data_IF_001315172891
#
_entry.id   IF_001315172891
#
_cell.length_a   1.000
_cell.length_b   1.000
_cell.length_c   1.000
_cell.angle_alpha   90.00
_cell.angle_beta   90.00
_cell.angle_gamma   90.00
#
_symmetry.space_group_name_H-M   'P 1'
#
loop_
_entity.id
_entity.type
_entity.pdbx_description
1 polymer ?
#
# COMPACT_ATOMS: atom_id res chain seq x y z
N UNK A 1 80.66 -3.42 -25.23
CA UNK A 1 79.49 -3.37 -23.75
C UNK A 1 78.65 -1.96 -23.92
N UNK A 2 77.64 -1.80 -23.92
CA UNK A 2 76.75 -0.94 -23.81
C UNK A 2 75.58 -1.06 -22.63
N UNK A 3 75.58 -0.36 -21.89
CA UNK A 3 74.60 -0.28 -20.73
C UNK A 3 73.86 0.57 -21.36
N UNK A 4 72.05 0.57 -21.48
CA UNK A 4 71.20 1.51 -22.10
C UNK A 4 70.47 1.53 -20.48
N UNK A 5 70.97 2.10 -20.07
CA UNK A 5 69.71 3.19 -19.00
C UNK A 5 68.16 3.18 -19.26
N UNK A 6 67.47 3.13 -19.12
CA UNK A 6 65.76 3.42 -19.63
C UNK A 6 65.37 4.22 -18.30
N UNK A 7 64.73 5.22 -18.66
CA UNK A 7 64.36 6.17 -17.64
C UNK A 7 62.84 5.99 -18.07
N UNK A 8 62.18 5.21 -16.79
CA UNK A 8 60.48 5.84 -16.86
C UNK A 8 60.03 6.71 -16.25
N UNK A 9 59.70 7.74 -17.53
CA UNK A 9 58.89 9.20 -16.95
C UNK A 9 57.49 8.43 -16.45
N UNK A 10 57.40 8.76 -15.02
CA UNK A 10 56.04 8.51 -14.39
C UNK A 10 55.28 10.03 -14.94
N UNK A 11 54.05 10.06 -15.62
CA UNK A 11 52.97 10.97 -15.74
C UNK A 11 51.82 11.05 -14.94
N UNK A 12 51.65 11.61 -13.88
CA UNK A 12 50.50 11.72 -12.92
C UNK A 12 49.61 11.97 -13.43
N UNK A 13 48.47 11.62 -14.02
CA UNK A 13 47.66 12.56 -14.53
C UNK A 13 46.36 12.56 -13.65
N UNK A 14 46.25 14.16 -12.69
CA UNK A 14 45.19 14.17 -11.90
C UNK A 14 43.51 14.46 -12.53
N UNK A 15 42.95 13.29 -12.47
CA UNK A 15 41.59 13.56 -12.63
C UNK A 15 40.77 14.15 -11.53
N UNK A 16 40.30 15.03 -12.02
CA UNK A 16 39.75 16.05 -11.20
C UNK A 16 38.28 15.43 -11.37
N UNK A 17 37.63 15.07 -10.68
CA UNK A 17 36.45 14.38 -10.35
C UNK A 17 35.65 15.46 -9.94
N UNK A 18 34.83 16.03 -10.42
CA UNK A 18 33.40 16.80 -10.19
C UNK A 18 32.42 15.73 -9.53
N UNK A 19 32.34 15.66 -8.08
CA UNK A 19 31.43 14.99 -7.21
C UNK A 19 29.93 15.76 -7.74
N UNK A 20 29.06 15.35 -8.84
CA UNK A 20 27.63 16.04 -8.83
C UNK A 20 26.57 15.09 -8.02
N UNK A 21 26.63 15.78 -6.40
CA UNK A 21 25.80 15.49 -5.73
C UNK A 21 24.27 15.80 -6.35
N UNK A 22 23.92 15.32 -7.76
CA UNK A 22 22.37 14.41 -7.57
C UNK A 22 21.82 13.46 -6.74
N UNK A 23 21.47 14.17 -5.49
CA UNK A 23 21.00 13.51 -4.21
C UNK A 23 19.58 12.79 -5.30
N UNK A 24 19.62 11.14 -5.56
CA UNK A 24 18.58 10.69 -6.35
C UNK A 24 17.94 10.14 -4.92
N UNK A 25 16.51 11.00 -4.98
CA UNK A 25 15.69 10.02 -3.90
C UNK A 25 15.02 9.25 -4.58
N UNK A 26 15.81 7.61 -3.18
CA UNK A 26 15.61 6.47 -3.78
C UNK A 26 13.79 6.20 -3.63
N UNK A 27 13.64 6.08 -5.19
CA UNK A 27 12.19 5.12 -5.49
C UNK A 27 12.37 4.17 -4.59
N UNK A 28 11.27 3.89 -3.67
CA UNK A 28 10.80 2.81 -2.92
C UNK A 28 10.64 1.66 -4.28
N UNK A 29 11.76 0.58 -4.11
CA UNK A 29 11.57 -0.84 -5.33
C UNK A 29 10.31 -1.18 -4.61
N UNK A 30 9.54 -2.31 -5.32
CA UNK A 30 8.69 -3.41 -5.13
C UNK A 30 8.56 -3.91 -3.70
N UNK A 31 10.09 -3.71 -3.75
CA UNK A 31 10.71 -4.74 -2.33
C UNK A 31 10.59 -4.43 -1.19
N UNK A 32 10.41 -3.22 -1.09
CA UNK A 32 10.44 -1.88 0.26
C UNK A 32 9.44 -1.76 1.18
N UNK A 33 8.04 -2.00 0.39
CA UNK A 33 7.31 -1.91 0.98
C UNK A 33 7.10 -2.21 2.55
N UNK A 34 6.77 -1.08 3.46
CA UNK A 34 7.04 -1.51 5.15
C UNK A 34 5.59 -2.49 5.50
N UNK A 35 6.11 -3.43 6.72
CA UNK A 35 5.70 -4.36 7.27
C UNK A 35 5.87 -4.24 8.99
N UNK A 36 4.44 -4.59 9.00
CA UNK A 36 4.47 -4.21 10.71
C UNK A 36 2.98 -5.31 11.22
N UNK A 37 2.65 -5.22 12.52
CA UNK A 37 1.50 -5.74 12.80
C UNK A 37 0.41 -4.81 13.22
N UNK A 38 -0.95 -5.50 13.39
CA UNK A 38 -2.02 -4.43 13.79
C UNK A 38 -1.77 -3.68 15.18
N UNK A 39 -1.81 -2.34 14.62
CA UNK A 39 -2.34 -1.02 14.97
C UNK A 39 -0.67 -0.37 14.68
N UNK A 40 0.27 -1.08 14.19
CA UNK A 40 0.98 -0.36 13.52
C UNK A 40 1.22 0.70 12.42
N UNK A 41 1.17 1.99 12.37
CA UNK A 41 1.55 3.03 11.49
C UNK A 41 2.50 2.80 10.67
N UNK A 42 2.17 2.55 9.28
CA UNK A 42 2.85 2.35 8.26
C UNK A 42 3.02 3.63 7.44
N UNK A 43 3.85 4.08 6.64
CA UNK A 43 4.05 5.21 6.18
C UNK A 43 4.12 4.35 4.66
N UNK A 44 3.48 5.00 3.51
CA UNK A 44 3.22 4.86 2.37
C UNK A 44 3.91 6.28 1.30
N UNK A 45 5.37 5.88 0.83
CA UNK A 45 5.58 7.06 0.01
C UNK A 45 5.42 6.66 -2.09
N UNK A 46 4.56 6.69 -2.49
CA UNK A 46 4.65 6.38 -3.89
C UNK A 46 5.17 7.79 -4.72
N UNK A 47 5.58 8.55 -4.58
CA UNK A 47 6.20 9.40 -5.07
C UNK A 47 5.03 10.49 -5.70
N UNK A 48 3.87 10.25 -5.36
CA UNK A 48 2.79 11.27 -6.06
C UNK A 48 2.23 11.34 -5.02
N UNK A 49 1.65 10.22 -4.00
CA UNK A 49 1.33 11.10 -2.89
C UNK A 49 1.73 10.41 -1.74
N UNK A 50 1.84 10.76 -0.32
CA UNK A 50 2.17 10.26 0.87
C UNK A 50 1.32 9.93 2.29
N UNK A 51 1.24 8.84 2.74
CA UNK A 51 -0.50 8.69 3.61
C UNK A 51 0.49 7.91 4.83
N UNK A 52 0.14 8.00 5.91
CA UNK A 52 0.25 7.13 6.94
C UNK A 52 -1.11 6.56 7.49
N UNK A 53 -0.94 5.46 7.87
CA UNK A 53 -2.02 4.31 6.83
C UNK A 53 -1.39 3.19 8.48
N UNK A 54 -2.95 2.90 9.44
CA UNK A 54 -3.10 2.29 10.02
C UNK A 54 -4.56 0.94 10.27
N UNK A 55 -4.34 0.03 10.33
CA UNK A 55 -4.83 -0.84 10.26
C UNK A 55 -4.90 -1.65 11.79
N UNK A 56 -5.74 -1.34 12.31
CA UNK A 56 -5.71 -1.72 13.76
C UNK A 56 -6.75 -2.44 13.83
N UNK A 57 -7.58 -3.18 13.34
CA UNK A 57 -8.53 -4.34 13.88
C UNK A 57 -9.00 -4.97 12.91
N UNK A 58 -9.04 -6.12 12.48
CA UNK A 58 -9.97 -7.30 11.66
C UNK A 58 -10.80 -8.09 12.11
N UNK A 59 -12.12 -8.47 12.28
CA UNK A 59 -12.88 -9.15 12.76
C UNK A 59 -14.13 -9.39 11.98
N UNK A 60 -14.78 -10.77 11.91
CA UNK A 60 -16.12 -11.28 11.81
C UNK A 60 -16.64 -9.90 11.77
N UNK A 61 -18.04 -9.71 11.11
CA UNK A 61 -19.00 -9.02 11.11
C UNK A 61 -20.14 -9.26 10.56
N UNK A 62 -21.19 -8.84 10.90
CA UNK A 62 -22.32 -8.85 9.55
C UNK A 62 -22.43 -8.15 8.59
N UNK A 63 -22.52 -8.23 7.37
CA UNK A 63 -22.81 -7.86 6.13
C UNK A 63 -23.52 -6.46 6.29
N UNK A 64 -22.39 -5.30 5.75
CA UNK A 64 -23.21 -4.09 5.85
C UNK A 64 -23.67 -4.11 4.38
N UNK A 65 -24.77 -2.87 4.53
CA UNK A 65 -25.76 -2.27 3.94
C UNK A 65 -24.80 -2.23 2.21
N UNK A 66 -25.79 -2.82 1.30
CA UNK A 66 -25.08 -2.47 -0.09
C UNK A 66 -24.22 -3.69 -0.66
N UNK A 67 -23.82 -5.07 0.90
CA UNK A 67 -22.75 -5.80 0.81
C UNK A 67 -23.21 -6.72 -0.51
N UNK A 68 -22.24 -7.02 -1.37
CA UNK A 68 -22.37 -8.69 -2.20
C UNK A 68 -23.53 -7.89 -3.24
N UNK A 69 -23.50 -6.42 -3.25
CA UNK A 69 -23.80 -6.40 -4.76
C UNK A 69 -23.20 -5.65 -5.56
N UNK A 70 -23.05 -5.24 -7.01
CA UNK A 70 -22.65 -4.01 -6.96
C UNK A 70 -22.54 -3.38 -7.22
N UNK A 71 -22.30 -1.84 -7.83
CA UNK A 71 -22.83 -0.64 -7.79
C UNK A 71 -23.92 -0.63 -8.69
N UNK A 72 -24.12 -1.61 -9.77
CA UNK A 72 -25.33 -0.79 -10.38
C UNK A 72 -26.17 -1.76 -10.33
N UNK A 73 -26.24 -2.89 -8.57
CA UNK A 73 -27.81 -3.03 -8.25
C UNK A 73 -27.41 -4.40 -8.35
N UNK A 74 -26.83 -5.36 -9.32
CA UNK A 74 -26.40 -6.67 -9.20
C UNK A 74 -25.97 -7.86 -8.42
N UNK A 75 -26.47 -8.71 -7.83
CA UNK A 75 -25.99 -9.66 -6.76
C UNK A 75 -24.48 -10.11 -7.28
N UNK A 76 -23.56 -10.03 -6.02
CA UNK A 76 -21.91 -10.76 -6.26
C UNK A 76 -22.93 -12.34 -6.08
N UNK A 77 -21.98 -13.07 -6.78
CA UNK A 77 -22.52 -14.54 -6.15
C UNK A 77 -21.12 -14.49 -4.81
N UNK A 78 -22.23 -14.90 -3.50
CA UNK A 78 -21.42 -15.26 -2.56
C UNK A 78 -21.29 -16.92 -2.16
N UNK A 79 -20.33 -17.27 -1.70
CA UNK A 79 -19.97 -18.64 -1.39
C UNK A 79 -21.03 -19.43 0.36
N UNK A 80 -21.84 -20.38 0.43
CA UNK A 80 -22.82 -20.70 1.46
C UNK A 80 -21.80 -20.44 2.90
N UNK A 81 -20.73 -20.46 2.96
CA UNK A 81 -19.26 -20.77 4.33
C UNK A 81 -19.08 -19.37 4.37
N UNK A 82 -19.03 -18.58 3.60
CA UNK A 82 -18.41 -17.49 3.37
C UNK A 82 -19.02 -16.57 4.71
N UNK A 83 -17.84 -15.81 5.48
CA UNK A 83 -17.94 -14.79 6.73
C UNK A 83 -17.39 -13.52 6.08
N UNK A 84 -18.42 -12.51 6.42
CA UNK A 84 -18.24 -10.99 6.17
C UNK A 84 -17.22 -10.53 7.28
N UNK A 85 -15.81 -10.22 6.68
CA UNK A 85 -14.52 -9.94 7.88
C UNK A 85 -14.48 -8.33 7.43
N UNK A 86 -14.28 -7.41 8.65
CA UNK A 86 -14.41 -5.92 8.65
C UNK A 86 -12.58 -5.87 8.99
N UNK A 87 -12.18 -4.57 8.23
CA UNK A 87 -10.81 -3.97 8.98
C UNK A 87 -11.15 -2.39 9.31
N UNK A 88 -11.35 -1.84 10.51
CA UNK A 88 -10.98 -1.17 10.98
C UNK A 88 -9.96 0.05 10.20
N UNK A 89 -9.92 1.25 10.07
CA UNK A 89 -8.59 1.53 8.88
C UNK A 89 -8.78 3.59 8.95
N UNK A 90 -7.53 3.56 9.65
CA UNK A 90 -7.03 4.99 9.89
C UNK A 90 -6.27 5.10 8.82
N UNK A 91 -6.29 6.50 7.94
CA UNK A 91 -5.75 6.85 6.89
C UNK A 91 -5.38 8.65 7.47
N UNK A 92 -3.90 8.92 6.93
CA UNK A 92 -3.16 10.12 7.52
C UNK A 92 -3.17 11.07 6.16
N UNK A 93 -3.23 11.68 5.50
CA UNK A 93 -3.11 12.49 3.88
C UNK A 93 -2.17 13.33 4.52
N UNK A 94 -0.87 12.49 4.26
CA UNK A 94 0.58 13.55 4.25
C UNK A 94 1.00 14.83 3.76
N UNK A 95 0.82 14.14 2.18
CA UNK A 95 0.91 14.94 0.46
C UNK A 95 0.39 14.14 0.00
N UNK A 96 -0.78 15.12 -0.61
CA UNK A 96 -2.06 14.43 -1.85
C UNK A 96 -2.07 15.47 -2.66
N UNK A 97 -1.74 15.33 -4.31
CA UNK A 97 -2.17 16.36 -5.43
C UNK A 97 -3.39 16.76 -5.04
N UNK A 98 -4.57 15.73 -4.92
CA UNK A 98 -6.22 15.74 -4.94
C UNK A 98 -6.89 14.87 -3.56
N UNK A 99 -8.08 15.44 -3.14
CA UNK A 99 -8.74 14.94 -2.22
C UNK A 99 -9.16 13.47 -2.33
N UNK A 100 -9.29 12.92 -3.74
CA UNK A 100 -9.72 11.97 -4.23
C UNK A 100 -8.60 10.53 -4.27
N UNK A 101 -7.48 10.96 -4.50
CA UNK A 101 -6.24 10.04 -5.04
C UNK A 101 -6.16 8.63 -4.47
N UNK A 102 -6.50 8.76 -2.87
CA UNK A 102 -5.76 7.45 -2.43
C UNK A 102 -7.37 6.81 -2.33
N UNK A 103 -8.41 7.10 -2.39
CA UNK A 103 -9.90 6.42 -3.19
C UNK A 103 -9.97 5.54 -4.56
N UNK A 104 -8.96 6.57 -5.46
CA UNK A 104 -9.04 5.59 -6.21
C UNK A 104 -7.71 5.21 -6.38
N UNK A 105 -6.87 5.13 -5.75
CA UNK A 105 -5.30 4.14 -5.73
C UNK A 105 -5.42 3.01 -4.76
N UNK A 106 -5.53 3.08 -3.81
CA UNK A 106 -6.06 2.38 -2.11
C UNK A 106 -6.58 1.16 -2.58
N UNK A 107 -5.96 -0.27 -2.05
CA UNK A 107 -6.94 -1.45 -2.39
C UNK A 107 -6.42 -2.62 -1.28
N UNK A 108 -7.15 -2.66 -0.09
CA UNK A 108 -7.07 -3.69 0.78
C UNK A 108 -7.26 -4.94 0.90
N UNK A 109 -6.14 -6.03 0.56
CA UNK A 109 -6.58 -7.12 0.41
C UNK A 109 -6.38 -8.02 1.73
N UNK A 110 -7.51 -8.81 2.14
CA UNK A 110 -7.32 -9.78 2.96
C UNK A 110 -6.62 -11.18 2.61
N UNK A 111 -5.37 -11.32 2.91
CA UNK A 111 -4.90 -12.54 2.34
C UNK A 111 -4.30 -13.83 3.79
N UNK A 112 -4.50 -14.62 3.50
CA UNK A 112 -4.87 -16.02 4.34
C UNK A 112 -3.08 -16.70 4.47
N UNK A 113 -3.17 -17.22 5.56
CA UNK A 113 -2.16 -18.02 5.71
C UNK A 113 -1.45 -19.22 4.69
N UNK A 114 -2.45 -19.26 3.38
CA UNK A 114 -1.92 -20.05 2.69
C UNK A 114 -1.77 -19.32 1.13
N UNK A 115 -1.82 -17.69 1.48
CA UNK A 115 -2.17 -16.99 -0.28
C UNK A 115 -2.51 -16.77 -0.71
N UNK A 116 -4.26 -17.37 -0.33
CA UNK A 116 -5.47 -16.95 -0.89
C UNK A 116 -5.34 -15.56 -0.57
N UNK A 117 -6.04 -14.21 -1.90
CA UNK A 117 -6.22 -13.04 -1.63
C UNK A 117 -7.51 -12.48 -1.59
N UNK A 118 -8.85 -12.33 -0.95
CA UNK A 118 -9.84 -11.56 -0.74
C UNK A 118 -9.50 -10.03 -0.77
N UNK A 119 -9.88 -9.86 -2.28
CA UNK A 119 -10.60 -8.02 -2.86
C UNK A 119 -11.19 -7.75 -1.95
N UNK A 120 -11.54 -6.13 -1.64
CA UNK A 120 -12.03 -5.92 -0.79
C UNK A 120 -13.68 -5.50 -1.59
N UNK A 121 -14.93 -6.00 -0.84
CA UNK A 121 -15.80 -5.68 -1.35
C UNK A 121 -16.15 -4.01 -1.36
N UNK A 122 -17.45 -3.48 -2.40
CA UNK A 122 -18.14 -2.32 -2.05
C UNK A 122 -18.95 -2.64 -1.55
N UNK A 123 -19.57 -1.12 -0.33
CA UNK A 123 -20.65 -1.56 0.58
C UNK A 123 -21.04 0.01 0.68
N UNK A 124 -22.47 0.46 1.10
CA UNK A 124 -23.31 1.24 1.29
C UNK A 124 -23.08 1.69 2.44
N UNK A 125 -22.22 1.07 3.51
CA UNK A 125 -21.97 1.61 4.65
C UNK A 125 -21.32 3.14 4.88
N UNK A 126 -21.94 3.80 5.49
CA UNK A 126 -21.51 5.09 5.76
C UNK A 126 -20.00 5.33 5.94
N UNK A 127 -19.29 4.56 6.46
CA UNK A 127 -17.53 4.11 7.20
C UNK A 127 -16.87 3.30 6.00
N UNK A 128 -17.52 3.08 4.79
CA UNK A 128 -16.84 2.56 4.25
C UNK A 128 -15.66 3.61 3.67
N UNK A 129 -14.54 2.38 3.97
CA UNK A 129 -13.18 3.54 3.47
C UNK A 129 -13.27 4.16 1.91
N UNK A 130 -13.46 3.38 0.94
CA UNK A 130 -13.88 3.99 -0.41
C UNK A 130 -14.53 5.15 -0.16
N UNK A 131 -15.72 5.41 0.26
CA UNK A 131 -16.69 6.47 0.49
C UNK A 131 -15.99 7.93 1.38
N UNK A 132 -15.46 7.35 2.88
CA UNK A 132 -14.55 8.73 3.41
C UNK A 132 -13.44 8.71 2.66
N UNK A 133 -12.77 8.14 2.32
CA UNK A 133 -11.49 8.88 1.35
C UNK A 133 -11.85 9.68 -0.12
N UNK A 134 -12.94 9.68 -0.62
CA UNK A 134 -13.26 10.78 -1.81
C UNK A 134 -13.01 11.93 -1.27
N UNK A 135 -12.74 12.55 -0.40
CA UNK A 135 -12.92 13.25 0.33
C UNK A 135 -11.46 14.06 1.52
N UNK A 136 -10.54 13.55 1.43
CA UNK A 136 -9.47 13.09 2.20
C UNK A 136 -8.51 14.40 1.58
N UNK A 137 -8.14 15.40 2.17
CA UNK A 137 -7.48 16.75 1.70
C UNK A 137 -6.04 16.65 2.45
N UNK A 138 -5.10 17.68 2.15
CA UNK A 138 -4.06 17.07 2.72
C UNK A 138 -4.51 17.93 4.26
N UNK A 139 -3.50 16.73 5.13
CA UNK A 139 -3.60 16.84 6.80
C UNK A 139 -4.59 16.32 7.15
N UNK A 140 -5.67 15.55 6.05
CA UNK A 140 -7.07 15.18 7.30
C UNK A 140 -6.72 14.02 7.71
N UNK A 141 -7.66 13.28 8.64
CA UNK A 141 -7.34 11.84 9.54
C UNK A 141 -8.70 11.45 8.94
N UNK A 142 -8.66 10.49 8.33
CA UNK A 142 -9.95 9.77 7.67
C UNK A 142 -9.93 8.47 8.81
N UNK A 143 -10.87 7.51 9.02
CA UNK A 143 -11.34 6.08 9.63
C UNK A 143 -12.22 5.72 8.67
N UNK A 144 -12.25 4.79 8.16
CA UNK A 144 -13.16 3.84 7.66
C UNK A 144 -12.97 2.11 7.50
N UNK A 145 -13.67 1.84 7.05
CA UNK A 145 -13.87 -0.17 7.58
C UNK A 145 -13.72 -0.40 5.95
N UNK A 146 -12.81 -1.63 5.62
CA UNK A 146 -12.69 -2.52 4.63
C UNK A 146 -13.52 -3.62 4.80
N UNK A 147 -14.11 -4.18 3.61
CA UNK A 147 -14.80 -5.48 4.29
C UNK A 147 -14.84 -6.93 2.86
N UNK A 148 -14.40 -7.84 3.47
CA UNK A 148 -13.94 -9.15 2.67
C UNK A 148 -15.00 -10.14 2.82
N UNK A 149 -15.27 -11.20 1.38
CA UNK A 149 -16.12 -12.20 1.63
C UNK A 149 -15.38 -12.98 1.93
N UNK A 150 -14.73 -13.72 3.07
CA UNK A 150 -13.95 -14.63 3.36
C UNK A 150 -14.40 -16.23 3.51
N UNK A 151 -14.23 -16.96 2.43
CA UNK A 151 -15.01 -17.91 1.78
C UNK A 151 -14.37 -19.35 2.18
N UNK A 152 -13.14 -19.31 2.55
CA UNK A 152 -12.37 -20.38 3.05
C UNK A 152 -11.67 -20.19 4.09
N UNK A 153 -10.09 -19.84 4.46
CA UNK A 153 -9.66 -19.82 5.49
C UNK A 153 -9.67 -18.09 6.26
N UNK A 154 -9.71 -17.80 7.59
CA UNK A 154 -9.64 -16.57 8.11
C UNK A 154 -8.43 -15.49 7.48
N UNK A 155 -8.71 -14.52 7.41
CA UNK A 155 -7.52 -13.67 7.45
C UNK A 155 -6.44 -13.46 7.76
N UNK A 156 -5.16 -13.31 7.62
CA UNK A 156 -3.95 -13.39 8.58
C UNK A 156 -3.22 -12.52 8.14
N UNK A 157 -3.38 -11.64 6.80
CA UNK A 157 -2.47 -10.77 6.70
C UNK A 157 -3.64 -9.26 5.86
N UNK A 158 -3.33 -8.45 6.39
CA UNK A 158 -4.22 -7.58 5.60
C UNK A 158 -2.80 -6.80 4.45
N UNK A 159 -2.61 -6.25 3.31
CA UNK A 159 -1.97 -6.13 1.97
C UNK A 159 -2.56 -4.73 1.50
N UNK A 160 -2.37 -3.76 1.40
CA UNK A 160 -1.90 -2.32 1.25
C UNK A 160 -1.48 -2.78 -0.63
N UNK A 161 -2.64 -2.65 -2.03
CA UNK A 161 -2.15 -2.57 -3.25
C UNK A 161 -2.28 -1.26 -3.97
N UNK A 162 -1.55 -0.87 -4.34
CA UNK A 162 -1.71 0.54 -5.48
C UNK A 162 -2.57 -0.47 -6.46
N UNK A 163 -3.79 -0.02 -6.76
CA UNK A 163 -4.88 -0.48 -7.26
C UNK A 163 -4.74 -0.65 -8.64
N UNK A 164 -3.98 0.20 -9.27
CA UNK A 164 -3.65 0.43 -10.82
C UNK A 164 -2.72 -0.33 -11.24
N UNK A 165 -1.90 -0.42 -10.45
CA UNK A 165 -0.32 -1.03 -10.86
C UNK A 165 0.11 -2.65 -10.17
N UNK A 166 -1.15 -2.89 -9.00
CA UNK A 166 -0.76 -4.23 -8.18
C UNK A 166 0.71 -4.12 -7.62
N UNK A 167 1.15 -2.72 -7.31
CA UNK A 167 1.86 -2.33 -6.97
C UNK A 167 1.96 -2.68 -5.00
N UNK A 168 2.81 -3.36 -4.34
CA UNK A 168 2.63 -3.73 -2.76
C UNK A 168 3.08 -2.30 -2.22
N UNK A 169 2.22 -1.51 -1.38
CA UNK A 169 2.48 -0.67 -0.54
C UNK A 169 2.75 -0.56 1.26
N UNK A 170 2.37 -1.63 1.36
CA UNK A 170 2.50 -1.53 2.95
C UNK A 170 1.53 -3.53 3.39
N UNK A 171 2.10 -3.44 4.48
CA UNK A 171 1.52 -4.73 4.67
C UNK A 171 1.24 -5.11 6.12
N UNK A 172 0.28 -5.66 6.83
CA UNK A 172 0.01 -5.58 8.09
C UNK A 172 -0.48 -7.51 8.88
N UNK A 173 0.75 -8.03 9.49
CA UNK A 173 0.14 -9.20 10.01
C UNK A 173 -1.03 -9.13 11.34
N UNK A 174 -1.35 -9.83 11.59
CA UNK A 174 -2.90 -9.92 12.56
C UNK A 174 -2.49 -10.74 13.68
#
# INVERSE_FOLDING_TARGET
MHRWLIVLSTMLVAFGGILSVGGAIPRARAGDAPIGHLGDTLRVDTGTYVADVTVTSVAPCDPPPGFGYTRSGVPIKSFPTSVVNRADVTVRAIRVPNSFIMATNFSFDGVTPFADAYKPRTSDAPDALDNVLVNAPQGAIVRGAVYWDAYRDPVSVVVLLDRKSGEHLAQWTL
#
